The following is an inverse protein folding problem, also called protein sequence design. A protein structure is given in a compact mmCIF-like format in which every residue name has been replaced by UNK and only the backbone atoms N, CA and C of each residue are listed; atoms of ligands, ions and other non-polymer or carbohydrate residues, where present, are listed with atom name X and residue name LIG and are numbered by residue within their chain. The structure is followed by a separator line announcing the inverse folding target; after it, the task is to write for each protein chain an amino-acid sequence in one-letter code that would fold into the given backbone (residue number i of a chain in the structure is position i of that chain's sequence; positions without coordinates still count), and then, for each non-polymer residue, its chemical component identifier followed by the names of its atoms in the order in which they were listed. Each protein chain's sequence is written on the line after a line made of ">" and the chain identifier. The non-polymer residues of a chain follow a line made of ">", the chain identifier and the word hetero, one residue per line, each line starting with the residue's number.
data_IF_743736171028
#
_entry.id   IF_743736171028
#
_cell.length_a   1.000
_cell.length_b   1.000
_cell.length_c   1.000
_cell.angle_alpha   90.00
_cell.angle_beta   90.00
_cell.angle_gamma   90.00
#
_symmetry.space_group_name_H-M   'P 1'
#
loop_
_entity.id
_entity.type
_entity.pdbx_description
1 polymer ?
#
# COMPACT_ATOMS: atom_id res chain seq x y z
N UNK A 1 -10.19 24.96 26.48
CA UNK A 1 -10.30 24.83 25.03
C UNK A 1 -10.34 23.19 24.78
N UNK A 2 -10.68 22.75 23.49
CA UNK A 2 -11.04 21.48 23.61
C UNK A 2 -9.92 20.60 22.44
N UNK A 3 -9.59 21.58 21.30
CA UNK A 3 -8.60 21.31 20.26
C UNK A 3 -7.60 21.11 21.54
N UNK A 4 -6.89 21.19 22.64
CA UNK A 4 -5.71 21.51 23.57
C UNK A 4 -5.99 19.87 24.29
N UNK A 5 -6.80 19.40 24.52
CA UNK A 5 -7.23 18.25 24.77
C UNK A 5 -7.56 17.16 23.92
N UNK A 6 -7.82 17.48 22.98
CA UNK A 6 -7.59 16.35 21.48
C UNK A 6 -6.29 16.19 21.30
N UNK A 7 -4.99 16.84 21.61
CA UNK A 7 -3.76 16.71 20.94
C UNK A 7 -2.88 15.79 22.00
N UNK A 8 -1.96 15.14 21.50
CA UNK A 8 -0.82 14.20 22.14
C UNK A 8 0.77 14.63 22.29
N UNK A 9 1.49 14.22 22.72
CA UNK A 9 2.67 14.25 23.18
C UNK A 9 3.45 15.77 22.14
N UNK A 10 3.82 15.87 20.66
CA UNK A 10 4.28 16.82 20.17
C UNK A 10 3.50 17.56 19.32
N UNK A 11 2.14 17.53 19.18
CA UNK A 11 1.13 17.93 18.89
C UNK A 11 0.51 18.56 19.49
N UNK A 12 0.54 18.55 21.08
CA UNK A 12 0.62 19.38 22.21
C UNK A 12 1.13 20.80 22.06
N UNK A 13 2.45 20.36 22.23
CA UNK A 13 3.69 21.23 22.28
C UNK A 13 3.39 22.16 21.48
N UNK A 14 3.33 21.41 20.27
CA UNK A 14 3.08 22.72 18.85
C UNK A 14 1.85 23.68 19.00
N UNK A 15 0.48 22.86 19.72
CA UNK A 15 -0.44 23.84 19.63
C UNK A 15 0.12 24.68 20.71
N UNK A 16 0.19 24.21 22.10
CA UNK A 16 0.97 25.67 22.77
C UNK A 16 1.48 27.11 22.16
N UNK A 17 2.66 26.08 21.09
CA UNK A 17 3.53 27.62 20.75
C UNK A 17 2.39 28.40 19.67
N UNK A 18 1.69 27.78 19.02
CA UNK A 18 0.71 28.79 17.79
C UNK A 18 -0.85 28.85 18.35
N UNK A 19 -1.03 28.78 19.45
CA UNK A 19 -2.17 28.73 19.46
C UNK A 19 -2.80 30.60 20.07
N UNK A 20 -1.93 31.29 20.43
CA UNK A 20 -1.84 32.86 20.46
C UNK A 20 -2.01 33.66 18.77
N UNK A 21 -1.27 32.69 17.99
CA UNK A 21 -1.73 33.09 16.34
C UNK A 21 -2.79 31.97 15.63
N UNK A 22 -4.03 31.67 16.17
CA UNK A 22 -4.55 30.93 15.50
C UNK A 22 -5.76 31.21 16.22
N UNK A 23 -6.80 32.07 15.57
CA UNK A 23 -8.25 32.85 16.25
C UNK A 23 -8.66 32.31 15.71
N UNK A 24 -9.01 31.33 14.78
CA UNK A 24 -10.43 30.80 14.18
C UNK A 24 -9.76 28.98 13.84
N UNK A 25 -11.30 28.24 13.77
CA UNK A 25 -11.04 26.97 13.77
C UNK A 25 -10.30 26.55 12.23
N UNK A 26 -10.77 27.21 11.33
CA UNK A 26 -10.10 27.48 10.08
C UNK A 26 -8.77 27.71 9.53
N UNK A 27 -8.64 28.69 9.93
CA UNK A 27 -6.78 28.75 10.40
C UNK A 27 -6.24 27.61 10.98
N UNK A 28 -6.81 27.17 12.30
CA UNK A 28 -6.09 25.85 12.77
C UNK A 28 -6.12 24.34 11.55
N UNK A 29 -7.00 24.29 11.04
CA UNK A 29 -6.91 23.36 10.09
C UNK A 29 -6.10 23.36 9.35
N UNK A 30 -5.89 24.45 8.72
CA UNK A 30 -4.94 25.09 7.35
C UNK A 30 -3.62 24.69 8.09
N UNK A 31 -3.15 25.49 9.10
CA UNK A 31 -1.98 25.17 9.90
C UNK A 31 -1.60 23.73 10.39
N UNK A 32 -2.54 23.05 11.07
CA UNK A 32 -2.60 21.93 11.45
C UNK A 32 -2.19 20.48 10.15
N UNK A 33 -3.21 21.01 8.86
CA UNK A 33 -2.95 20.10 7.83
C UNK A 33 -1.68 20.41 7.00
N UNK A 34 -0.75 21.74 7.39
CA UNK A 34 0.57 22.41 6.54
C UNK A 34 1.37 21.37 7.50
N UNK A 35 0.97 21.28 8.87
CA UNK A 35 1.63 20.95 9.52
C UNK A 35 2.29 19.11 9.27
N UNK A 36 1.21 18.40 9.15
CA UNK A 36 1.19 17.03 9.47
C UNK A 36 0.92 16.52 8.25
N UNK A 37 0.16 16.82 7.33
CA UNK A 37 -0.22 16.49 6.16
C UNK A 37 0.49 17.53 5.17
N UNK A 38 1.88 17.74 4.92
CA UNK A 38 2.36 18.98 3.82
C UNK A 38 2.72 17.38 2.69
N UNK A 39 2.58 18.37 1.83
CA UNK A 39 3.29 17.64 0.30
C UNK A 39 4.19 16.98 0.54
N UNK A 40 5.23 16.87 1.10
CA UNK A 40 6.24 16.29 1.21
C UNK A 40 5.56 14.52 1.77
N UNK A 41 4.95 14.59 3.16
CA UNK A 41 4.43 13.50 3.48
C UNK A 41 3.63 13.01 2.87
N UNK A 42 2.89 13.75 2.12
CA UNK A 42 1.56 13.15 1.10
C UNK A 42 2.94 12.80 -0.33
N UNK A 43 3.63 12.76 -0.41
CA UNK A 43 4.27 12.90 -1.44
C UNK A 43 5.37 11.05 -1.09
N UNK A 44 5.91 11.08 0.47
CA UNK A 44 5.78 10.12 0.91
C UNK A 44 5.02 8.65 0.66
N UNK A 45 4.09 8.96 1.10
CA UNK A 45 2.94 8.26 0.94
C UNK A 45 2.59 7.68 -0.05
N UNK A 46 2.23 8.76 -1.58
CA UNK A 46 2.52 8.19 -2.53
C UNK A 46 4.01 7.02 -3.29
N UNK A 47 4.92 7.91 -2.62
CA UNK A 47 6.18 6.83 -2.97
C UNK A 47 6.09 5.49 -2.94
N UNK A 48 5.76 5.49 -1.41
CA UNK A 48 5.29 4.12 -0.87
C UNK A 48 4.53 3.19 -1.00
N UNK A 49 3.29 3.70 -1.51
CA UNK A 49 2.36 3.33 -2.38
C UNK A 49 2.46 2.68 -3.86
N UNK A 50 3.20 3.65 -4.56
CA UNK A 50 3.85 2.77 -6.03
C UNK A 50 5.41 1.71 -5.43
N UNK A 51 5.96 2.12 -4.60
CA UNK A 51 7.41 1.51 -4.59
C UNK A 51 7.44 0.66 -3.49
N UNK A 52 6.63 0.37 -2.88
CA UNK A 52 6.53 -0.18 -1.73
C UNK A 52 6.63 -1.48 -1.73
N UNK A 53 6.92 -2.45 -0.64
CA UNK A 53 7.51 -4.06 -0.44
C UNK A 53 6.69 -4.39 0.89
N UNK A 54 5.98 -5.59 0.90
CA UNK A 54 5.31 -5.97 1.86
C UNK A 54 6.84 -7.05 2.47
N UNK A 55 6.99 -6.37 3.72
CA UNK A 55 8.26 -7.37 4.60
C UNK A 55 7.49 -8.07 5.45
N UNK A 56 7.78 -9.71 5.13
CA UNK A 56 7.16 -10.64 6.81
C UNK A 56 7.88 -10.54 8.28
N UNK A 57 8.88 -9.84 7.50
CA UNK A 57 9.79 -9.36 8.77
C UNK A 57 9.44 -8.38 10.41
N UNK A 58 8.65 -7.72 9.14
CA UNK A 58 7.84 -6.50 10.34
C UNK A 58 7.06 -6.96 10.89
N UNK A 59 6.51 -8.16 10.66
CA UNK A 59 5.34 -8.70 12.22
C UNK A 59 4.41 -8.30 11.69
N UNK A 60 3.98 -7.27 11.00
CA UNK A 60 2.51 -6.99 10.22
C UNK A 60 1.43 -8.17 9.94
N UNK A 61 0.96 -8.66 9.22
CA UNK A 61 0.27 -9.51 8.53
C UNK A 61 -0.04 -8.87 7.30
N UNK A 62 -0.27 -9.40 6.16
CA UNK A 62 -0.59 -8.75 4.89
C UNK A 62 -1.65 -8.16 4.78
N UNK A 63 -2.51 -8.11 5.06
CA UNK A 63 -3.97 -7.00 5.64
C UNK A 63 -3.93 -6.37 6.11
N UNK A 64 -2.97 -6.30 6.75
CA UNK A 64 -2.68 -5.39 8.16
C UNK A 64 -1.45 -4.08 7.41
N UNK A 65 -0.77 -4.70 6.59
CA UNK A 65 -0.13 -3.81 5.91
C UNK A 65 -0.41 -3.38 5.17
N UNK A 66 -1.58 -3.53 3.64
CA UNK A 66 -2.36 -3.22 3.49
C UNK A 66 -3.56 -1.98 4.25
N UNK A 67 -4.28 -2.57 5.03
CA UNK A 67 -5.10 -1.54 5.87
C UNK A 67 -4.40 -0.12 6.49
N UNK A 68 -3.12 -0.79 6.59
CA UNK A 68 -2.71 0.26 7.04
C UNK A 68 -1.75 1.83 6.07
N UNK A 69 -2.00 0.91 4.95
CA UNK A 69 -0.90 2.02 4.00
C UNK A 69 -1.85 2.41 3.50
N UNK A 70 -3.23 1.74 3.19
CA UNK A 70 -4.60 2.40 2.63
C UNK A 70 -5.62 3.29 3.39
N UNK A 71 -5.58 3.36 4.54
CA UNK A 71 -6.12 4.41 5.50
C UNK A 71 -5.23 5.87 5.57
N UNK A 72 -3.79 5.73 5.32
CA UNK A 72 -3.25 6.95 4.43
C UNK A 72 -3.64 6.99 3.42
N UNK A 73 -3.68 6.80 2.54
CA UNK A 73 -3.19 6.95 1.26
C UNK A 73 -4.58 7.40 0.62
N UNK A 74 -6.08 7.29 1.15
CA UNK A 74 -6.87 7.56 0.94
C UNK A 74 -7.68 9.38 1.48
N UNK A 75 -6.52 10.13 1.97
CA UNK A 75 -6.15 11.08 2.12
C UNK A 75 -5.65 12.04 1.13
N UNK A 76 -4.99 11.05 0.09
CA UNK A 76 -3.93 12.19 -0.56
C UNK A 76 -4.70 13.02 -1.45
N UNK A 77 -4.52 14.16 -1.83
CA UNK A 77 -5.36 15.06 -2.79
C UNK A 77 -5.78 14.36 -4.46
N UNK A 78 -4.93 13.50 -4.95
CA UNK A 78 -5.08 12.59 -5.89
C UNK A 78 -5.55 11.22 -5.43
N UNK A 79 -6.29 10.87 -5.05
CA UNK A 79 -7.20 9.73 -4.61
C UNK A 79 -7.12 8.68 -5.67
N UNK A 80 -6.30 7.69 -5.42
CA UNK A 80 -6.51 6.49 -6.77
C UNK A 80 -7.91 5.81 -6.32
N UNK A 81 -8.17 5.09 -7.55
CA UNK A 81 -9.55 4.42 -7.58
C UNK A 81 -9.35 3.21 -6.70
N UNK A 82 -10.40 2.03 -6.28
CA UNK A 82 -10.24 1.06 -5.48
C UNK A 82 -9.54 0.01 -6.69
N UNK A 83 -9.32 -0.20 -7.92
CA UNK A 83 -9.38 -0.56 -8.85
C UNK A 83 -7.67 -0.33 -8.84
N UNK A 84 -7.45 0.68 -9.09
CA UNK A 84 -6.10 1.43 -8.94
C UNK A 84 -5.00 1.02 -7.34
N UNK A 85 -5.59 0.91 -6.44
CA UNK A 85 -5.53 0.73 -5.01
C UNK A 85 -5.15 -0.86 -5.19
N UNK A 86 -5.63 -1.79 -5.63
CA UNK A 86 -5.53 -3.23 -5.51
C UNK A 86 -4.54 -3.70 -6.84
N UNK A 87 -4.28 -2.92 -8.04
CA UNK A 87 -3.39 -3.22 -8.43
C UNK A 87 -1.88 -2.82 -8.09
N UNK A 88 -2.17 -1.76 -7.59
CA UNK A 88 -0.98 -0.66 -6.52
C UNK A 88 -0.40 -1.76 -5.46
N UNK A 89 -1.26 -2.35 -4.39
CA UNK A 89 -1.19 -3.18 -3.46
C UNK A 89 -0.67 -4.41 -4.18
N UNK A 90 -1.00 -4.94 -5.19
CA UNK A 90 -0.83 -6.17 -5.46
C UNK A 90 0.60 -6.62 -5.98
N UNK A 91 1.40 -5.59 -6.57
CA UNK A 91 2.72 -4.96 -6.67
C UNK A 91 4.04 -5.12 -5.61
N UNK A 92 3.15 -4.97 -4.52
CA UNK A 92 3.88 -4.63 -2.97
C UNK A 92 4.16 -6.45 -2.52
N UNK A 93 3.56 -7.00 -3.26
CA UNK A 93 3.39 -8.72 -3.06
C UNK A 93 4.00 -9.80 -4.06
N UNK A 94 4.27 -10.80 -3.60
CA UNK A 94 4.53 -11.72 -4.68
C UNK A 94 4.37 -12.30 -5.90
N UNK A 95 4.53 -12.49 -6.86
CA UNK A 95 3.80 -12.96 -8.32
C UNK A 95 3.06 -13.93 -8.01
N UNK A 96 2.81 -14.72 -7.21
CA UNK A 96 1.55 -15.64 -6.52
C UNK A 96 0.40 -15.22 -6.43
N UNK A 97 0.32 -13.85 -5.28
CA UNK A 97 -0.44 -13.05 -5.16
C UNK A 97 -0.61 -11.89 -6.50
N UNK A 98 0.05 -11.40 -7.43
CA UNK A 98 -0.48 -11.02 -8.35
C UNK A 98 -1.64 -11.51 -9.31
N UNK A 99 -0.88 -12.93 -9.72
CA UNK A 99 -1.93 -13.66 -10.46
C UNK A 99 -3.19 -14.25 -9.71
N UNK A 100 -3.09 -13.81 -8.10
CA UNK A 100 -4.70 -14.51 -7.26
C UNK A 100 -5.21 -13.45 -8.03
N UNK A 101 -5.11 -12.09 -7.94
CA UNK A 101 -5.71 -11.02 -7.98
C UNK A 101 -6.65 -11.21 -9.27
N UNK A 102 -5.54 -11.33 -10.33
CA UNK A 102 -5.65 -11.20 -11.52
C UNK A 102 -7.14 -12.58 -11.89
N UNK A 103 -6.50 -13.23 -11.52
CA UNK A 103 -7.45 -14.98 -11.67
C UNK A 103 -8.84 -14.66 -10.90
N UNK A 104 -9.25 -13.48 -9.95
CA UNK A 104 -10.25 -13.74 -8.89
C UNK A 104 -10.97 -12.36 -9.30
N UNK A 105 -10.23 -11.63 -10.40
CA UNK A 105 -11.16 -10.44 -10.91
C UNK A 105 -11.30 -9.10 -9.09
N UNK A 106 -10.27 -9.18 -8.29
CA UNK A 106 -10.60 -8.38 -7.27
C UNK A 106 -10.58 -7.24 -7.86
N UNK A 107 -11.39 -6.55 -7.19
CA UNK A 107 -11.40 -5.23 -7.55
C UNK A 107 -11.73 -4.55 -6.17
N UNK A 108 -11.80 -4.63 -5.42
CA UNK A 108 -12.65 -4.16 -4.12
C UNK A 108 -11.25 -4.50 -2.83
N UNK A 109 -11.09 -3.34 -1.93
CA UNK A 109 -9.76 -3.49 -0.94
C UNK A 109 -10.32 -4.11 -0.02
N UNK A 110 -11.57 -4.49 0.32
CA UNK A 110 -12.57 -6.06 1.67
C UNK A 110 -11.64 -6.99 0.86
N UNK A 111 -12.16 -7.05 -0.60
CA UNK A 111 -11.51 -8.57 -0.82
C UNK A 111 -10.43 -9.11 -1.29
N UNK A 112 -9.70 -7.77 -1.16
CA UNK A 112 -7.61 -8.03 -1.50
C UNK A 112 -7.59 -8.39 -0.20
N UNK A 113 -7.77 -7.65 0.98
CA UNK A 113 -7.72 -7.72 2.23
C UNK A 113 -8.07 -9.31 2.71
N UNK A 114 -9.18 -10.04 2.13
CA UNK A 114 -9.59 -11.18 3.04
C UNK A 114 -8.83 -12.26 1.95
N UNK A 115 -8.69 -11.97 1.12
CA UNK A 115 -7.57 -13.31 0.22
C UNK A 115 -6.29 -12.85 0.78
N UNK A 116 -5.86 -11.92 0.96
CA UNK A 116 -4.38 -11.74 1.71
C UNK A 116 -4.14 -12.13 2.89
N UNK A 117 -5.24 -12.63 3.66
CA UNK A 117 -5.74 -13.87 4.90
C UNK A 117 -5.39 -15.15 4.60
N UNK A 118 -5.82 -15.29 3.60
CA UNK A 118 -6.26 -16.74 2.95
C UNK A 118 -4.95 -17.17 2.45
N UNK A 119 -4.31 -16.44 1.67
CA UNK A 119 -3.16 -17.20 1.04
C UNK A 119 -1.88 -17.29 1.99
N UNK A 120 -2.23 -18.93 2.56
CA UNK A 120 -0.99 -19.62 3.08
C UNK A 120 0.45 -19.59 1.77
N UNK A 121 1.71 -19.50 2.48
CA UNK A 121 2.33 -19.50 1.71
C UNK A 121 2.28 -21.01 1.00
N UNK A 122 2.53 -21.15 -0.10
CA UNK A 122 2.36 -22.29 -1.06
C UNK A 122 3.69 -22.81 -0.36
N UNK A 123 3.74 -24.21 -0.15
CA UNK A 123 4.89 -24.81 -0.04
C UNK A 123 5.94 -25.04 -1.21
N UNK A 124 7.10 -25.23 -1.01
CA UNK A 124 8.15 -25.67 -1.91
C UNK A 124 7.86 -26.91 -2.87
N UNK A 125 6.40 -27.72 -2.22
CA UNK A 125 6.78 -28.96 -3.01
C UNK A 125 5.35 -29.26 -4.18
N UNK A 126 5.35 -28.03 -4.33
CA UNK A 126 3.67 -28.35 -4.86
C UNK A 126 4.43 -28.10 -6.51
N UNK A 127 5.54 -27.41 -7.11
CA UNK A 127 5.71 -27.16 -8.60
C UNK A 127 6.23 -27.76 -9.27
N UNK A 128 5.93 -29.20 -8.65
CA UNK A 128 6.81 -30.57 -9.32
C UNK A 128 5.75 -30.73 -10.69
N UNK A 129 4.09 -30.81 -10.22
CA UNK A 129 2.78 -31.19 -10.66
C UNK A 129 2.61 -30.44 -11.71
N UNK A 130 2.80 -29.51 -12.12
CA UNK A 130 2.25 -28.76 -12.79
C UNK A 130 2.77 -28.51 -14.07
N UNK A 131 4.11 -28.55 -14.12
CA UNK A 131 5.25 -27.73 -15.40
C UNK A 131 5.44 -28.55 -15.80
N UNK A 132 4.68 -29.79 -16.76
CA UNK A 132 4.85 -30.47 -17.83
C UNK A 132 4.80 -29.65 -19.40
N UNK A 133 4.90 -28.43 -19.05
CA UNK A 133 5.36 -28.37 -20.47
C UNK A 133 5.96 -28.88 -21.51
N UNK A 134 5.62 -29.77 -22.93
CA UNK A 134 6.51 -30.33 -23.72
C UNK A 134 6.97 -29.60 -24.27
N UNK A 135 8.93 -29.99 -24.42
CA UNK A 135 9.81 -29.42 -24.73
C UNK A 135 9.80 -29.39 -26.40
N UNK A 136 9.50 -27.95 -26.84
CA UNK A 136 9.64 -28.18 -28.35
C UNK A 136 11.15 -27.78 -29.02
N UNK A 137 11.86 -28.96 -29.57
CA UNK A 137 12.92 -28.87 -29.70
C UNK A 137 12.80 -27.88 -30.72
N UNK A 138 13.82 -26.87 -30.88
CA UNK A 138 14.09 -26.11 -32.15
C UNK A 138 15.24 -26.40 -32.46
N UNK A 139 15.42 -26.85 -33.36
CA UNK A 139 16.68 -27.38 -34.47
C UNK A 139 16.76 -25.96 -35.01
N UNK A 140 18.33 -25.82 -34.59
CA UNK A 140 19.01 -24.34 -35.13
C UNK A 140 19.82 -24.71 -36.49
N UNK A 141 19.32 -24.96 -37.54
CA UNK A 141 20.60 -25.49 -38.95
C UNK A 141 20.84 -23.84 -39.40
N UNK A 142 21.84 -23.47 -38.54
CA UNK A 142 22.96 -22.20 -39.34
C UNK A 142 23.24 -22.61 -40.63
N UNK A 143 22.72 -21.74 -41.36
CA UNK A 143 23.85 -21.62 -42.76
C UNK A 143 25.21 -21.72 -42.71
N UNK A 144 25.55 -22.98 -43.79
CA UNK A 144 26.97 -22.69 -44.71
C UNK A 144 27.05 -21.66 -45.40
N UNK A 145 28.22 -21.02 -45.87
CA UNK A 145 28.54 -19.96 -46.56
C UNK A 145 30.01 -20.89 -47.19
#
# INVERSE_FOLDING_TARGET
>A
MVIKQSLKGSARDWWEYVQEEINTPAAFRTAFTKKYWSREDQQKVRHKLEFGYYNKSDGASRSEYVLRLYNTAKFLNNCPTEDEFVEKFARHFDDAVQQTVLTQNISTIETFTQNARSTRPRRAGEYAADSACPRREYEYRAFRV
#
